data_IF_000740797514
#
_entry.id   IF_000740797514
#
_cell.length_a   1.000
_cell.length_b   1.000
_cell.length_c   1.000
_cell.angle_alpha   90.00
_cell.angle_beta   90.00
_cell.angle_gamma   90.00
#
_symmetry.space_group_name_H-M   'P 1'
#
loop_
_entity.id
_entity.type
_entity.pdbx_description
1 polymer ?
#
# COMPACT_ATOMS: atom_id res chain seq x y z
N UNK A 1 -52.25 52.73 -21.72
CA UNK A 1 -52.35 53.27 -22.99
C UNK A 1 -50.98 53.53 -23.42
N UNK A 2 -51.02 51.78 -23.91
CA UNK A 2 -50.70 51.60 -25.55
C UNK A 2 -50.03 52.11 -26.65
N UNK A 3 -48.45 51.95 -26.73
CA UNK A 3 -48.06 51.03 -27.55
C UNK A 3 -46.79 50.65 -27.75
N UNK A 4 -46.07 49.54 -27.72
CA UNK A 4 -46.16 48.23 -28.75
C UNK A 4 -45.61 48.91 -29.93
N UNK A 5 -44.08 48.48 -30.37
CA UNK A 5 -43.95 47.88 -31.30
C UNK A 5 -42.14 48.08 -32.34
N UNK A 6 -41.47 46.38 -32.38
CA UNK A 6 -40.58 46.46 -33.40
C UNK A 6 -41.32 45.55 -34.40
N UNK A 7 -40.47 44.87 -34.94
CA UNK A 7 -39.33 45.05 -35.60
C UNK A 7 -39.11 45.18 -37.29
N UNK A 8 -38.44 45.38 -38.20
CA UNK A 8 -37.80 44.59 -39.24
C UNK A 8 -36.37 44.98 -40.07
N UNK A 9 -35.35 44.30 -40.21
CA UNK A 9 -34.33 44.57 -41.35
C UNK A 9 -34.78 44.60 -42.67
N UNK A 10 -33.52 44.86 -43.47
CA UNK A 10 -33.28 44.18 -44.57
C UNK A 10 -31.94 43.76 -45.41
N UNK A 11 -31.67 42.48 -45.32
CA UNK A 11 -30.93 41.63 -46.38
C UNK A 11 -30.32 42.82 -47.47
N UNK A 12 -28.69 42.02 -47.97
CA UNK A 12 -28.00 42.16 -48.99
C UNK A 12 -26.33 42.35 -48.47
N UNK A 13 -25.83 42.04 -49.57
CA UNK A 13 -23.96 40.87 -49.35
C UNK A 13 -22.97 41.44 -50.10
N UNK A 14 -22.05 40.48 -49.69
CA UNK A 14 -20.58 40.55 -50.82
C UNK A 14 -19.51 40.86 -49.48
N UNK A 15 -18.10 40.60 -49.22
CA UNK A 15 -18.27 39.47 -50.49
C UNK A 15 -16.62 38.92 -49.74
N UNK A 16 -16.14 37.53 -49.93
CA UNK A 16 -14.70 36.66 -49.71
C UNK A 16 -13.87 37.69 -50.46
N UNK A 17 -12.14 37.27 -49.98
CA UNK A 17 -11.54 37.09 -51.15
C UNK A 17 -10.79 35.32 -50.77
N UNK A 18 -10.81 34.54 -51.77
CA UNK A 18 -9.79 33.29 -51.91
C UNK A 18 -8.52 33.79 -51.97
N UNK A 19 -7.36 32.54 -51.98
CA UNK A 19 -5.79 32.81 -51.33
C UNK A 19 -5.38 30.91 -51.51
N UNK A 20 -5.76 30.28 -52.41
CA UNK A 20 -5.33 28.97 -52.48
C UNK A 20 -3.54 28.66 -52.55
N UNK A 21 -3.02 28.21 -52.06
CA UNK A 21 -1.68 27.54 -52.61
C UNK A 21 -0.86 26.59 -51.76
N UNK A 22 -1.15 25.12 -52.86
CA UNK A 22 -0.58 23.52 -52.73
C UNK A 22 0.74 23.76 -52.13
N UNK A 23 0.79 22.18 -51.76
CA UNK A 23 1.65 21.79 -51.54
C UNK A 23 1.43 20.44 -50.11
N UNK A 24 1.15 19.31 -50.96
CA UNK A 24 2.12 17.99 -51.25
C UNK A 24 2.95 17.35 -50.36
N UNK A 25 2.74 15.89 -50.28
CA UNK A 25 3.50 14.77 -49.43
C UNK A 25 4.32 15.30 -48.68
N UNK A 26 4.30 14.07 -47.64
CA UNK A 26 4.94 13.24 -47.23
C UNK A 26 4.73 12.63 -45.72
N UNK A 27 3.79 11.62 -45.84
CA UNK A 27 3.88 10.70 -44.60
C UNK A 27 4.96 10.12 -44.85
N UNK A 28 5.91 9.78 -43.97
CA UNK A 28 7.20 8.95 -43.53
C UNK A 28 6.86 7.92 -42.40
N UNK A 29 6.32 6.49 -42.98
CA UNK A 29 6.51 5.37 -42.08
C UNK A 29 7.67 5.31 -41.76
N UNK A 30 8.10 4.61 -40.67
CA UNK A 30 9.61 3.97 -39.73
C UNK A 30 9.01 2.56 -39.73
N UNK A 31 9.32 1.95 -40.72
CA UNK A 31 9.26 0.46 -40.41
C UNK A 31 10.79 0.15 -40.98
N UNK A 32 11.83 -0.27 -40.09
CA UNK A 32 13.22 -1.10 -39.70
C UNK A 32 13.30 -2.09 -39.36
N UNK A 33 13.27 -3.20 -38.80
CA UNK A 33 13.74 -4.48 -38.25
C UNK A 33 15.35 -4.51 -38.03
N UNK A 34 15.28 -6.02 -37.63
CA UNK A 34 15.52 -5.82 -36.22
C UNK A 34 17.52 -5.76 -35.94
N UNK A 35 17.41 -5.12 -34.79
CA UNK A 35 18.79 -4.93 -34.37
C UNK A 35 18.81 -4.42 -32.75
N UNK A 36 19.55 -5.95 -32.43
CA UNK A 36 19.61 -6.07 -30.34
C UNK A 36 20.42 -4.70 -30.08
N UNK A 37 20.11 -3.59 -29.34
CA UNK A 37 21.40 -3.21 -28.41
C UNK A 37 21.74 -3.70 -27.15
N UNK A 38 22.68 -4.04 -26.76
CA UNK A 38 23.57 -4.34 -25.66
C UNK A 38 23.09 -2.96 -24.73
N UNK A 39 22.75 -3.41 -23.64
CA UNK A 39 22.53 -2.47 -22.52
C UNK A 39 24.03 -2.48 -21.63
N UNK A 40 24.89 -1.26 -22.23
CA UNK A 40 25.49 -1.05 -21.19
C UNK A 40 24.96 -0.39 -19.85
N UNK A 41 25.43 -0.74 -18.63
CA UNK A 41 25.01 -0.51 -17.54
C UNK A 41 25.78 0.88 -17.36
N UNK A 42 24.76 2.32 -16.85
CA UNK A 42 25.90 3.67 -16.35
C UNK A 42 26.80 3.28 -15.24
N UNK A 43 27.90 4.10 -15.40
CA UNK A 43 29.03 3.96 -14.37
C UNK A 43 29.00 5.11 -14.01
N UNK A 44 28.36 5.47 -12.62
CA UNK A 44 28.35 6.70 -11.39
C UNK A 44 29.47 7.21 -11.27
N UNK A 45 29.83 8.20 -11.73
CA UNK A 45 30.98 8.81 -11.57
C UNK A 45 31.33 9.11 -10.09
N UNK A 46 32.36 8.87 -9.46
CA UNK A 46 32.52 9.48 -7.54
C UNK A 46 32.73 10.78 -8.23
N UNK A 47 32.07 11.99 -7.03
CA UNK A 47 32.68 13.44 -7.60
C UNK A 47 34.19 13.38 -7.58
N UNK A 48 34.74 14.78 -8.22
CA UNK A 48 36.38 15.01 -8.19
C UNK A 48 36.35 15.82 -6.98
N UNK A 49 37.33 15.53 -5.84
CA UNK A 49 37.48 16.60 -4.62
C UNK A 49 38.05 17.80 -5.69
N UNK A 50 37.74 18.97 -5.07
CA UNK A 50 38.19 20.03 -5.41
C UNK A 50 38.89 20.45 -4.47
N UNK A 51 40.48 21.20 -5.18
CA UNK A 51 41.53 21.30 -4.12
C UNK A 51 41.34 22.49 -3.08
N UNK A 52 40.66 23.45 -3.32
CA UNK A 52 41.00 24.70 -2.84
C UNK A 52 39.59 24.94 -1.59
N UNK A 53 39.39 23.62 -0.64
CA UNK A 53 38.14 24.19 0.30
C UNK A 53 38.87 24.65 1.49
N UNK A 54 38.50 25.10 2.52
CA UNK A 54 39.26 25.36 3.72
C UNK A 54 38.92 24.28 4.65
N UNK A 55 40.18 23.45 5.23
CA UNK A 55 40.21 22.12 6.20
C UNK A 55 40.12 22.78 7.17
N UNK A 56 38.90 21.15 7.69
CA UNK A 56 38.26 21.36 9.08
C UNK A 56 39.12 21.13 10.36
N UNK A 57 38.92 22.01 11.28
CA UNK A 57 40.05 21.35 12.33
C UNK A 57 39.89 20.20 12.77
N UNK A 58 40.84 19.92 13.25
CA UNK A 58 42.04 18.45 14.38
C UNK A 58 41.33 18.30 15.35
N UNK A 59 40.20 17.13 15.18
CA UNK A 59 39.73 16.34 16.35
C UNK A 59 41.35 15.75 17.30
N UNK A 60 40.90 15.59 18.60
CA UNK A 60 42.16 15.50 19.63
C UNK A 60 41.36 14.03 20.08
N UNK A 61 43.34 13.32 19.78
CA UNK A 61 42.74 12.53 19.87
C UNK A 61 43.10 12.01 21.38
N UNK A 62 42.31 11.05 22.14
CA UNK A 62 42.59 10.75 23.81
C UNK A 62 43.28 9.63 23.42
N UNK A 63 44.52 8.76 24.53
CA UNK A 63 45.68 7.87 24.54
C UNK A 63 44.74 6.57 25.03
N UNK A 64 45.78 5.41 23.89
CA UNK A 64 45.43 3.86 24.65
C UNK A 64 46.51 3.75 25.89
N UNK A 65 45.91 2.83 26.73
CA UNK A 65 46.47 2.53 27.72
C UNK A 65 47.27 1.12 27.44
N UNK A 66 48.69 1.16 28.21
CA UNK A 66 49.58 0.27 27.67
C UNK A 66 49.38 -1.62 28.64
N UNK A 67 50.20 -2.78 28.03
CA UNK A 67 50.10 -3.72 28.73
C UNK A 67 51.74 -3.98 28.53
N UNK A 68 52.10 -4.68 29.91
CA UNK A 68 53.98 -5.18 30.11
C UNK A 68 53.32 -6.39 29.94
N UNK A 69 54.67 -7.08 30.05
CA UNK A 69 55.85 -8.56 30.30
C UNK A 69 55.57 -9.54 29.12
N UNK A 70 57.15 -9.84 28.94
CA UNK A 70 57.47 -10.86 28.52
C UNK A 70 57.71 -11.81 29.79
N UNK A 71 57.80 -13.34 29.77
CA UNK A 71 58.68 -14.61 30.32
C UNK A 71 58.86 -15.54 28.97
N UNK A 72 60.06 -15.87 29.36
CA UNK A 72 61.07 -17.14 28.40
C UNK A 72 61.02 -17.97 29.65
N UNK A 73 61.46 -19.18 29.10
CA UNK A 73 62.92 -19.85 29.67
C UNK A 73 63.80 -20.75 28.22
N UNK A 74 64.76 -20.93 27.80
CA UNK A 74 65.39 -21.88 27.09
C UNK A 74 65.50 -23.24 26.96
N UNK A 75 66.83 -23.61 26.57
CA UNK A 75 66.70 -24.14 24.97
C UNK A 75 67.07 -25.54 25.16
N UNK A 76 66.74 -26.35 24.15
CA UNK A 76 67.01 -27.30 23.33
C UNK A 76 66.68 -27.56 21.92
N UNK A 77 67.94 -27.86 21.20
CA UNK A 77 67.92 -28.78 20.20
C UNK A 77 67.19 -28.60 18.82
N UNK A 78 67.99 -28.42 17.65
CA UNK A 78 68.06 -28.77 16.41
C UNK A 78 67.15 -28.28 15.38
N UNK A 79 68.08 -27.81 14.76
CA UNK A 79 67.40 -27.20 12.82
C UNK A 79 66.81 -28.26 12.49
N UNK A 80 65.73 -28.23 11.41
CA UNK A 80 65.75 -28.23 9.91
C UNK A 80 64.20 -27.72 9.62
N UNK A 81 64.44 -26.66 8.42
CA UNK A 81 63.10 -26.08 8.09
C UNK A 81 63.07 -26.58 6.59
N UNK A 82 62.05 -26.32 5.82
CA UNK A 82 60.82 -26.43 6.45
C UNK A 82 59.26 -27.78 5.30
N UNK A 83 58.36 -28.01 5.59
CA UNK A 83 57.65 -28.55 3.91
C UNK A 83 56.23 -28.38 4.78
N UNK A 84 55.26 -27.46 4.52
CA UNK A 84 54.12 -26.68 4.94
C UNK A 84 52.95 -27.52 4.35
N UNK A 85 52.09 -28.49 5.45
CA UNK A 85 50.65 -28.69 4.42
C UNK A 85 49.96 -27.65 5.55
N UNK A 86 48.82 -26.76 4.84
CA UNK A 86 47.60 -26.04 5.23
C UNK A 86 47.02 -26.82 6.90
N UNK A 87 46.37 -26.96 7.54
CA UNK A 87 45.54 -27.60 8.10
C UNK A 87 44.59 -26.19 8.20
N UNK A 88 43.02 -27.16 7.79
CA UNK A 88 41.38 -26.45 7.83
C UNK A 88 41.30 -26.77 8.91
N UNK A 89 40.02 -25.62 9.53
CA UNK A 89 39.37 -24.97 10.30
C UNK A 89 37.89 -24.20 9.87
N UNK A 90 37.39 -24.37 10.68
CA UNK A 90 35.75 -25.14 10.82
C UNK A 90 35.02 -24.38 10.30
N UNK A 91 33.81 -25.28 9.46
CA UNK A 91 32.70 -24.36 8.53
C UNK A 91 31.29 -23.73 10.12
N UNK A 92 31.22 -22.09 9.56
CA UNK A 92 29.91 -21.94 10.13
C UNK A 92 28.94 -22.00 8.88
N UNK A 93 27.91 -22.63 9.46
CA UNK A 93 26.59 -22.46 8.89
C UNK A 93 25.45 -21.08 8.84
N UNK A 94 25.83 -20.80 7.69
CA UNK A 94 24.64 -19.51 7.16
C UNK A 94 23.60 -20.20 7.30
N UNK A 95 22.87 -19.72 7.80
CA UNK A 95 21.59 -19.15 7.98
C UNK A 95 21.01 -18.42 6.88
N UNK A 96 20.41 -18.88 5.60
CA UNK A 96 19.80 -17.93 4.44
C UNK A 96 18.51 -17.21 4.77
N UNK A 97 18.16 -16.08 4.98
CA UNK A 97 16.95 -15.82 5.01
C UNK A 97 16.54 -15.64 3.63
N UNK A 98 15.48 -16.25 2.83
CA UNK A 98 15.09 -16.04 1.68
C UNK A 98 13.89 -15.12 1.22
N UNK A 99 14.35 -14.22 1.34
CA UNK A 99 13.14 -12.89 0.83
C UNK A 99 12.82 -13.74 -0.88
N UNK A 100 11.12 -14.12 -0.18
CA UNK A 100 10.38 -14.85 -1.65
C UNK A 100 9.56 -13.24 -2.39
N UNK A 101 10.05 -13.29 -3.82
CA UNK A 101 9.77 -12.20 -4.63
C UNK A 101 8.40 -13.22 -5.06
N UNK A 102 7.32 -12.68 -5.15
CA UNK A 102 6.14 -13.09 -5.79
C UNK A 102 6.63 -12.62 -7.46
N UNK A 103 5.99 -13.51 -8.98
CA UNK A 103 6.45 -13.35 -9.96
C UNK A 103 4.96 -13.46 -10.87
N UNK A 104 4.34 -12.79 -11.00
CA UNK A 104 3.05 -12.41 -11.77
C UNK A 104 3.73 -12.74 -12.82
N UNK A 105 3.32 -14.36 -13.76
CA UNK A 105 2.82 -14.55 -15.17
C UNK A 105 1.78 -13.76 -15.89
N UNK A 106 1.92 -12.61 -16.39
CA UNK A 106 1.20 -12.20 -17.32
C UNK A 106 0.63 -13.28 -18.52
N UNK A 107 -0.51 -13.54 -18.46
CA UNK A 107 -0.98 -14.52 -19.97
C UNK A 107 -1.72 -13.50 -20.87
N UNK A 108 -0.95 -13.25 -21.80
CA UNK A 108 -1.81 -12.66 -22.50
C UNK A 108 -2.36 -13.65 -23.61
N UNK A 109 -3.70 -13.08 -23.53
CA UNK A 109 -4.66 -14.14 -25.05
C UNK A 109 -5.33 -12.58 -25.27
N UNK A 110 -4.86 -13.13 -27.45
CA UNK A 110 -5.07 -12.66 -28.25
C UNK A 110 -6.43 -12.86 -28.64
N UNK A 111 -7.33 -12.31 -28.67
CA UNK A 111 -8.68 -12.56 -29.32
C UNK A 111 -8.79 -11.85 -30.55
N UNK A 112 -8.71 -12.35 -31.59
CA UNK A 112 -9.09 -12.06 -33.03
C UNK A 112 -10.10 -11.27 -33.42
N UNK A 113 -10.29 -10.17 -34.28
CA UNK A 113 -11.15 -9.52 -34.71
C UNK A 113 -11.91 -10.92 -35.09
N UNK A 114 -13.55 -10.59 -35.61
CA UNK A 114 -14.81 -11.24 -35.87
C UNK A 114 -16.03 -10.26 -36.25
N UNK A 115 -16.13 -9.65 -37.47
CA UNK A 115 -17.22 -8.94 -37.88
C UNK A 115 -18.16 -9.86 -37.80
N UNK A 116 -19.61 -9.35 -37.16
CA UNK A 116 -21.27 -9.52 -37.46
C UNK A 116 -21.50 -10.16 -38.57
N UNK A 117 -22.93 -10.63 -38.32
CA UNK A 117 -24.40 -9.77 -39.18
C UNK A 117 -25.43 -9.39 -38.05
N UNK A 118 -25.92 -8.30 -38.51
CA UNK A 118 -27.40 -7.91 -38.26
C UNK A 118 -28.55 -9.14 -37.62
N UNK A 119 -29.45 -8.36 -36.75
CA UNK A 119 -30.51 -9.09 -36.41
C UNK A 119 -31.44 -7.96 -36.13
N UNK A 120 -32.97 -8.02 -36.37
CA UNK A 120 -34.22 -7.22 -37.04
C UNK A 120 -34.74 -6.80 -35.39
N UNK A 121 -35.16 -5.64 -35.45
CA UNK A 121 -35.94 -5.60 -34.48
C UNK A 121 -37.53 -6.36 -33.89
N UNK A 122 -37.87 -7.03 -33.22
CA UNK A 122 -39.30 -7.83 -32.62
C UNK A 122 -39.58 -7.23 -31.16
N UNK A 123 -40.90 -7.17 -31.02
CA UNK A 123 -41.06 -6.88 -29.46
C UNK A 123 -41.74 -7.99 -28.55
N UNK A 124 -41.48 -8.02 -27.47
CA UNK A 124 -42.55 -8.31 -26.40
C UNK A 124 -41.71 -9.74 -25.53
N UNK A 125 -42.09 -9.17 -24.09
CA UNK A 125 -42.13 -10.43 -23.88
C UNK A 125 -40.95 -10.61 -22.24
N UNK A 126 -41.15 -9.64 -21.05
CA UNK A 126 -40.96 -10.66 -19.74
C UNK A 126 -39.75 -9.87 -19.56
N UNK A 127 -39.02 -9.17 -19.12
CA UNK A 127 -38.23 -8.44 -18.16
C UNK A 127 -38.99 -8.83 -16.33
N UNK A 128 -38.48 -10.04 -16.54
CA UNK A 128 -38.10 -10.72 -15.56
C UNK A 128 -36.81 -10.31 -15.12
N UNK A 129 -35.88 -8.87 -14.74
CA UNK A 129 -34.82 -9.08 -14.21
C UNK A 129 -34.61 -10.45 -13.72
N UNK A 130 -33.54 -11.17 -13.98
CA UNK A 130 -32.31 -11.33 -13.25
C UNK A 130 -32.74 -10.75 -11.75
N UNK A 131 -32.90 -11.08 -10.62
CA UNK A 131 -32.60 -10.54 -9.47
C UNK A 131 -31.40 -10.64 -9.69
N UNK A 132 -30.82 -10.02 -9.47
CA UNK A 132 -28.68 -9.77 -10.17
C UNK A 132 -27.95 -10.53 -8.51
N UNK A 133 -28.13 -11.90 -8.36
CA UNK A 133 -27.76 -12.25 -7.55
C UNK A 133 -26.56 -11.56 -6.37
N UNK A 134 -26.70 -10.61 -5.95
CA UNK A 134 -25.42 -9.88 -5.65
C UNK A 134 -24.34 -10.91 -4.82
N UNK A 135 -23.39 -10.70 -5.31
CA UNK A 135 -21.77 -11.26 -4.78
C UNK A 135 -22.01 -11.28 -2.95
N UNK A 136 -21.87 -12.34 -2.75
CA UNK A 136 -22.00 -12.51 -1.01
C UNK A 136 -20.50 -12.00 -0.34
N UNK A 137 -19.97 -12.13 0.42
CA UNK A 137 -18.40 -11.93 1.01
C UNK A 137 -18.96 -13.18 2.21
N UNK A 138 -17.89 -13.85 2.05
CA UNK A 138 -17.88 -14.95 3.66
C UNK A 138 -16.66 -15.47 3.98
N UNK A 139 -16.40 -15.30 5.32
CA UNK A 139 -15.11 -15.90 5.83
C UNK A 139 -15.45 -17.69 6.20
N UNK A 140 -13.91 -18.20 5.65
CA UNK A 140 -14.34 -19.92 5.97
C UNK A 140 -12.82 -19.90 6.55
N UNK A 141 -12.86 -20.91 7.74
CA UNK A 141 -11.94 -21.51 8.11
C UNK A 141 -11.30 -23.00 7.81
N UNK A 142 -10.81 -23.51 7.22
CA UNK A 142 -10.39 -24.59 7.39
C UNK A 142 -9.93 -25.39 8.61
N UNK A 143 -10.39 -25.49 8.96
CA UNK A 143 -9.52 -26.13 10.80
C UNK A 143 -8.91 -27.37 10.36
N UNK A 144 -9.13 -28.01 9.52
CA UNK A 144 -8.16 -29.52 9.68
C UNK A 144 -6.82 -29.36 8.82
N UNK A 145 -6.66 -27.92 8.32
CA UNK A 145 -5.46 -27.46 7.39
C UNK A 145 -4.59 -26.83 8.62
N UNK A 146 -4.95 -26.55 9.53
CA UNK A 146 -4.25 -25.75 10.98
C UNK A 146 -3.23 -26.47 11.30
N UNK A 147 -2.10 -26.33 11.37
CA UNK A 147 -1.26 -27.05 11.98
C UNK A 147 -1.29 -26.81 13.53
N UNK A 148 -0.61 -27.72 14.58
CA UNK A 148 -0.77 -27.19 16.22
C UNK A 148 -0.13 -26.31 16.55
N UNK A 149 0.74 -25.50 16.05
CA UNK A 149 1.57 -24.21 15.82
C UNK A 149 0.54 -23.01 15.95
N UNK A 150 -0.18 -23.20 14.69
CA UNK A 150 -0.99 -22.24 14.14
C UNK A 150 -2.11 -21.96 14.96
N UNK A 151 -2.73 -22.97 15.76
CA UNK A 151 -3.64 -22.37 16.27
C UNK A 151 -4.12 -21.60 17.40
N UNK A 152 -3.44 -21.18 18.24
CA UNK A 152 -3.69 -19.89 19.10
C UNK A 152 -3.57 -18.53 18.08
N UNK A 153 -2.87 -18.38 16.85
CA UNK A 153 -3.14 -16.83 16.50
C UNK A 153 -4.29 -17.21 15.60
N UNK A 154 -4.69 -18.23 14.92
CA UNK A 154 -6.37 -18.64 14.32
C UNK A 154 -7.39 -18.31 15.21
N UNK A 155 -7.04 -19.17 16.96
CA UNK A 155 -8.02 -18.84 17.48
C UNK A 155 -8.47 -17.24 18.36
N UNK A 156 -7.49 -17.17 18.20
CA UNK A 156 -7.78 -15.14 18.30
C UNK A 156 -8.17 -14.11 17.23
N UNK A 157 -7.57 -14.89 15.94
CA UNK A 157 -8.33 -14.08 15.14
C UNK A 157 -10.20 -14.17 14.98
N UNK A 158 -10.26 -15.68 15.40
CA UNK A 158 -11.70 -15.72 15.33
C UNK A 158 -12.58 -15.56 16.01
N UNK A 159 -11.89 -15.41 17.31
CA UNK A 159 -12.97 -14.77 18.85
C UNK A 159 -12.59 -13.62 18.81
N UNK A 160 -11.89 -13.10 18.15
CA UNK A 160 -11.80 -11.70 17.98
C UNK A 160 -12.97 -11.07 16.27
N UNK A 161 -13.62 -11.83 15.94
CA UNK A 161 -14.55 -11.77 14.76
C UNK A 161 -14.18 -10.44 13.17
N UNK A 162 -12.88 -9.99 13.68
CA UNK A 162 -12.28 -8.85 13.10
C UNK A 162 -12.32 -9.29 11.39
N UNK A 163 -12.19 -10.11 11.12
CA UNK A 163 -12.54 -11.09 10.10
C UNK A 163 -13.86 -10.89 9.09
N UNK A 164 -14.85 -11.35 9.84
CA UNK A 164 -16.21 -11.29 9.80
C UNK A 164 -16.76 -9.87 9.85
N UNK A 165 -16.38 -8.89 10.82
CA UNK A 165 -16.87 -7.63 10.95
C UNK A 165 -16.16 -7.05 9.31
N UNK A 166 -14.95 -7.24 8.74
CA UNK A 166 -14.52 -6.05 7.58
C UNK A 166 -15.21 -6.54 6.13
N UNK A 167 -15.72 -8.73 6.63
CA UNK A 167 -16.34 -8.61 5.55
C UNK A 167 -17.65 -8.81 5.26
N UNK A 168 -18.43 -8.09 6.71
CA UNK A 168 -19.92 -7.78 6.61
C UNK A 168 -20.06 -6.08 6.17
N UNK A 169 -18.78 -5.41 6.35
CA UNK A 169 -19.48 -4.06 6.17
C UNK A 169 -19.48 -4.34 4.07
N UNK A 170 -18.07 -4.77 4.06
CA UNK A 170 -18.20 -4.96 2.59
C UNK A 170 -19.62 -5.86 1.85
N UNK A 171 -19.94 -6.67 2.41
CA UNK A 171 -21.40 -7.15 2.09
C UNK A 171 -22.48 -6.57 2.83
N UNK A 172 -22.31 -5.24 3.56
CA UNK A 172 -23.43 -4.77 2.98
C UNK A 172 -23.67 -3.51 2.58
N UNK A 173 -22.31 -2.65 2.26
CA UNK A 173 -22.60 -1.53 1.69
C UNK A 173 -22.14 -1.48 -0.11
N UNK A 174 -21.47 -2.52 -0.56
CA UNK A 174 -21.36 -2.93 -1.91
C UNK A 174 -22.42 -4.19 -2.32
N UNK A 175 -21.95 -3.52 -3.71
CA UNK A 175 -23.41 -4.66 -4.70
C UNK A 175 -21.65 -5.56 -5.49
N UNK A 176 -21.20 -6.19 -5.03
CA UNK A 176 -20.23 -7.34 -6.14
C UNK A 176 -20.67 -7.94 -7.07
N UNK A 177 -20.14 -8.16 -8.37
CA UNK A 177 -20.49 -8.86 -9.29
C UNK A 177 -20.47 -10.48 -8.84
N UNK A 178 -19.64 -10.73 -8.49
CA UNK A 178 -19.51 -11.80 -7.78
C UNK A 178 -19.10 -12.34 -6.35
N UNK A 179 -19.05 -13.65 -5.76
CA UNK A 179 -18.81 -14.00 -4.41
C UNK A 179 -16.95 -13.95 -3.83
N UNK A 180 -16.83 -13.10 -2.77
CA UNK A 180 -15.69 -13.20 -2.79
C UNK A 180 -15.48 -14.07 -1.21
N UNK A 181 -14.43 -14.75 -0.92
CA UNK A 181 -14.38 -16.19 -0.06
C UNK A 181 -12.95 -15.40 0.60
N UNK A 182 -12.98 -15.33 1.40
CA UNK A 182 -11.99 -15.04 2.73
C UNK A 182 -11.66 -15.93 3.42
N UNK A 183 -10.61 -16.86 3.06
CA UNK A 183 -10.20 -18.30 3.51
C UNK A 183 -8.89 -18.49 4.63
N UNK A 184 -9.14 -18.52 5.70
CA UNK A 184 -7.88 -19.32 6.51
C UNK A 184 -7.45 -20.76 6.70
N UNK A 185 -6.73 -20.87 6.07
CA UNK A 185 -6.29 -21.92 5.29
C UNK A 185 -5.32 -22.20 5.06
N UNK A 186 -4.41 -23.97 5.72
CA UNK A 186 -3.02 -23.97 5.01
C UNK A 186 -2.80 -24.85 4.15
N UNK A 187 -3.94 -25.18 2.62
CA UNK A 187 -4.18 -25.48 1.40
C UNK A 187 -4.27 -24.26 0.90
N UNK A 188 -3.04 -23.38 0.86
CA UNK A 188 -2.86 -22.05 -0.40
C UNK A 188 -2.30 -22.58 -1.47
N UNK A 189 -2.49 -21.51 -2.60
CA UNK A 189 -1.28 -21.89 -3.98
C UNK A 189 -0.17 -21.83 -3.77
N UNK A 190 1.16 -22.25 -4.06
CA UNK A 190 2.66 -22.65 -4.14
C UNK A 190 2.88 -21.43 -4.37
N UNK A 191 3.78 -20.95 -3.31
CA UNK A 191 4.49 -19.09 -3.20
C UNK A 191 3.78 -18.56 -2.41
N UNK A 192 2.33 -18.58 -2.08
CA UNK A 192 1.85 -18.16 -1.24
C UNK A 192 2.29 -17.93 0.22
N UNK A 193 3.09 -17.28 1.00
CA UNK A 193 3.38 -17.00 2.23
C UNK A 193 2.64 -16.39 3.23
N UNK A 194 1.89 -15.11 2.53
CA UNK A 194 1.23 -14.18 3.21
C UNK A 194 -0.21 -14.13 2.88
N UNK A 195 -0.51 -13.12 3.48
CA UNK A 195 -2.60 -13.13 3.07
C UNK A 195 -1.82 -12.54 1.71
N UNK A 196 -3.09 -13.17 0.57
CA UNK A 196 -2.98 -12.67 -0.60
C UNK A 196 -4.50 -12.97 -1.21
N UNK A 197 -4.61 -11.55 -1.96
CA UNK A 197 -6.04 -11.82 -2.94
C UNK A 197 -5.68 -12.46 -4.31
N UNK A 198 -6.43 -13.08 -5.11
CA UNK A 198 -6.10 -13.61 -6.01
C UNK A 198 -6.23 -13.24 -7.05
N UNK A 199 -5.86 -12.84 -8.71
CA UNK A 199 -5.65 -11.73 -9.27
C UNK A 199 -7.26 -12.40 -9.86
N UNK A 200 -8.44 -13.23 -9.80
CA UNK A 200 -9.84 -13.21 -10.35
C UNK A 200 -10.52 -12.00 -9.34
N UNK A 201 -9.61 -11.65 -7.99
CA UNK A 201 -10.84 -10.75 -6.72
C UNK A 201 -11.26 -11.81 -6.27
N UNK A 202 -11.59 -13.13 -6.23
CA UNK A 202 -13.07 -13.57 -5.56
C UNK A 202 -12.28 -14.29 -4.52
N UNK A 203 -10.86 -14.69 -4.42
CA UNK A 203 -10.73 -15.42 -3.48
C UNK A 203 -9.45 -14.79 -2.13
N UNK A 204 -9.55 -14.49 -1.12
CA UNK A 204 -8.20 -14.04 -0.40
C UNK A 204 -7.69 -14.80 0.46
N UNK A 205 -6.59 -15.46 0.05
CA UNK A 205 -6.20 -16.75 1.40
C UNK A 205 -5.72 -16.10 2.71
N UNK A 206 -5.42 -16.45 3.82
CA UNK A 206 -4.94 -16.04 4.77
C UNK A 206 -4.55 -17.39 5.48
N UNK A 207 -3.02 -17.52 4.92
CA UNK A 207 -2.47 -18.79 5.87
C UNK A 207 -2.26 -18.80 7.44
N UNK A 208 -2.63 -19.67 8.09
CA UNK A 208 -2.48 -19.80 9.68
C UNK A 208 -1.52 -19.47 9.91
N UNK A 209 -0.04 -19.67 9.14
CA UNK A 209 1.54 -19.42 9.96
C UNK A 209 1.50 -17.63 9.37
N UNK A 210 0.79 -17.20 8.52
CA UNK A 210 0.86 -15.85 8.42
C UNK A 210 0.53 -15.30 9.74
N UNK A 211 -0.93 -15.61 9.87
CA UNK A 211 -1.23 -15.27 11.02
C UNK A 211 -0.28 -15.47 12.78
N UNK A 212 0.22 -16.49 12.52
CA UNK A 212 1.37 -16.54 13.64
C UNK A 212 2.57 -15.76 13.04
N UNK A 213 3.11 -15.03 12.19
CA UNK A 213 3.87 -14.57 12.36
C UNK A 213 3.60 -13.31 12.61
N UNK A 214 2.14 -12.74 12.82
CA UNK A 214 1.55 -11.53 12.82
C UNK A 214 1.61 -11.51 14.49
N UNK A 215 1.75 -12.61 15.01
CA UNK A 215 1.25 -12.66 16.66
C UNK A 215 2.89 -12.66 16.79
N UNK A 216 3.72 -13.58 16.55
CA UNK A 216 5.03 -13.32 16.86
C UNK A 216 5.42 -11.36 17.11
N UNK A 217 5.22 -11.09 16.31
CA UNK A 217 5.84 -9.42 15.58
C UNK A 217 4.76 -8.86 16.68
N UNK A 218 3.87 -8.65 17.01
CA UNK A 218 2.72 -8.03 17.80
C UNK A 218 3.13 -8.56 19.48
N UNK A 219 3.53 -9.51 19.77
CA UNK A 219 3.98 -9.92 20.95
C UNK A 219 5.14 -8.83 21.13
N UNK A 220 6.60 -9.19 20.17
CA UNK A 220 7.73 -8.34 20.05
C UNK A 220 6.94 -6.97 20.62
N UNK A 221 6.14 -6.59 19.42
CA UNK A 221 5.41 -4.82 19.75
C UNK A 221 4.81 -4.51 21.07
N UNK A 222 4.60 -5.56 21.60
CA UNK A 222 4.02 -5.17 23.24
C UNK A 222 5.31 -5.00 24.30
N UNK A 223 6.46 -5.69 23.84
CA UNK A 223 7.27 -5.68 24.57
C UNK A 223 8.60 -4.82 24.28
N UNK A 224 8.59 -4.46 23.08
CA UNK A 224 9.89 -3.55 22.65
C UNK A 224 9.36 -1.58 22.97
N UNK A 225 8.04 -1.53 22.28
CA UNK A 225 7.33 -0.58 22.29
C UNK A 225 6.54 0.14 23.12
N UNK A 226 6.87 1.23 23.49
CA UNK A 226 6.02 2.08 24.41
C UNK A 226 4.50 2.45 23.78
N UNK A 227 3.54 1.55 24.62
CA UNK A 227 2.10 1.77 24.36
C UNK A 227 1.76 3.19 24.09
N UNK A 228 0.97 3.32 22.77
CA UNK A 228 0.34 5.20 22.75
C UNK A 228 -0.81 5.24 23.57
N UNK A 229 -1.08 6.26 24.02
CA UNK A 229 -2.14 6.44 25.20
C UNK A 229 -3.46 6.43 24.22
N UNK A 230 -3.42 6.23 23.38
CA UNK A 230 -4.80 5.70 22.24
C UNK A 230 -5.21 4.39 22.23
N UNK A 231 -4.48 3.21 22.79
CA UNK A 231 -4.65 2.19 23.16
C UNK A 231 -4.92 1.77 24.46
N UNK A 232 -6.00 1.33 25.07
CA UNK A 232 -6.07 1.39 26.47
C UNK A 232 -4.98 -0.18 26.79
N UNK A 233 -4.78 -0.10 28.27
CA UNK A 233 -4.01 -0.63 28.89
C UNK A 233 -3.99 -2.08 28.96
N UNK A 234 -5.43 -2.55 28.90
CA UNK A 234 -5.61 -3.60 28.91
C UNK A 234 -5.83 -4.27 27.43
N UNK A 235 -5.61 -3.80 26.80
CA UNK A 235 -6.01 -3.90 24.99
C UNK A 235 -4.31 -3.99 24.28
N UNK A 236 -3.92 -3.55 25.19
CA UNK A 236 -2.30 -3.47 24.69
C UNK A 236 -1.71 -4.70 25.12
N UNK A 237 -2.13 -6.09 24.56
CA UNK A 237 -1.83 -7.48 24.71
C UNK A 237 -1.29 -7.86 23.19
N UNK A 238 -0.46 -9.13 23.23
CA UNK A 238 -0.01 -9.50 21.89
C UNK A 238 -0.86 -10.42 21.10
N UNK A 239 -2.05 -10.53 21.73
CA UNK A 239 -3.68 -11.49 20.81
C UNK A 239 -4.19 -10.26 20.66
N UNK A 240 -4.64 -8.98 21.33
CA UNK A 240 -5.55 -7.95 20.49
C UNK A 240 -4.65 -7.24 19.53
N UNK A 241 -3.32 -6.83 19.78
CA UNK A 241 -2.52 -6.07 18.48
C UNK A 241 -2.86 -7.47 17.50
N UNK A 242 -2.63 -8.53 17.42
CA UNK A 242 -2.35 -9.51 16.54
C UNK A 242 -3.89 -9.18 15.32
N UNK A 243 -5.13 -9.47 16.63
CA UNK A 243 -6.54 -9.36 15.81
C UNK A 243 -6.45 -7.68 15.20
N UNK A 244 -6.26 -7.05 15.58
CA UNK A 244 -6.78 -5.22 14.97
C UNK A 244 -5.29 -5.13 13.91
N UNK A 245 -4.26 -5.56 13.62
CA UNK A 245 -3.26 -5.72 12.56
C UNK A 245 -3.89 -6.54 11.15
N UNK A 246 -4.17 -7.78 12.07
CA UNK A 246 -5.01 -8.61 10.69
C UNK A 246 -6.00 -7.92 10.50
N UNK A 247 -7.44 -7.27 11.27
CA UNK A 247 -8.31 -6.39 10.67
C UNK A 247 -7.56 -5.54 9.48
N UNK A 248 -6.36 -4.87 9.74
CA UNK A 248 -5.51 -4.02 8.77
C UNK A 248 -5.69 -4.58 7.65
N UNK A 249 -4.38 -5.74 7.87
CA UNK A 249 -4.08 -6.72 6.49
C UNK A 249 -5.67 -7.10 5.93
N UNK A 250 -6.57 -7.55 6.07
CA UNK A 250 -7.64 -8.38 5.76
C UNK A 250 -8.27 -6.94 5.21
N UNK A 251 -7.98 -5.38 5.77
CA UNK A 251 -9.01 -4.24 4.38
C UNK A 251 -7.69 -4.24 3.75
N UNK A 252 -6.61 -4.44 3.97
CA UNK A 252 -5.57 -4.19 2.06
C UNK A 252 -5.92 -4.92 1.15
N UNK A 253 -5.83 -6.46 1.71
CA UNK A 253 -6.81 -7.20 0.49
C UNK A 253 -8.09 -7.28 -0.04
N UNK A 254 -8.77 -6.65 0.74
CA UNK A 254 -10.31 -6.47 0.67
C UNK A 254 -9.83 -5.26 -0.74
N UNK A 255 -9.19 -4.23 -0.34
CA UNK A 255 -9.00 -3.00 -1.35
C UNK A 255 -8.38 -3.66 -2.81
N UNK A 256 -7.78 -4.55 -2.32
CA UNK A 256 -7.28 -5.69 -3.67
C UNK A 256 -8.37 -6.49 -4.50
N UNK A 257 -9.16 -6.46 -3.51
CA UNK A 257 -9.95 -7.42 -4.09
C UNK A 257 -11.12 -6.85 -5.07
N UNK A 258 -11.67 -5.31 -4.29
CA UNK A 258 -12.87 -4.49 -4.71
C UNK A 258 -12.19 -3.89 -5.83
N UNK A 259 -10.87 -3.44 -6.33
CA UNK A 259 -10.36 -3.20 -7.34
C UNK A 259 -10.15 -4.05 -8.87
N UNK A 260 -10.51 -5.35 -8.32
CA UNK A 260 -10.39 -6.35 -9.11
C UNK A 260 -11.93 -6.51 -9.63
N UNK A 261 -12.85 -6.68 -9.10
CA UNK A 261 -14.26 -7.19 -8.79
C UNK A 261 -14.72 -6.07 -9.73
N UNK A 262 -14.53 -4.36 -9.19
CA UNK A 262 -14.88 -3.46 -9.50
C UNK A 262 -14.63 -2.64 -10.65
N UNK A 263 -13.54 -3.08 -11.27
CA UNK A 263 -12.42 -3.07 -12.14
C UNK A 263 -12.69 -1.13 -12.20
N UNK A 264 -12.34 -1.00 -10.49
CA UNK A 264 -11.54 0.36 -10.46
C UNK A 264 -10.56 0.92 -11.02
N UNK A 265 -10.44 2.30 -10.79
CA UNK A 265 -9.35 3.09 -11.59
C UNK A 265 -8.23 3.26 -10.99
N UNK A 266 -7.10 2.76 -11.37
CA UNK A 266 -5.71 2.77 -10.45
C UNK A 266 -5.20 4.22 -10.95
N UNK A 267 -4.66 5.19 -10.33
CA UNK A 267 -3.65 5.61 -11.38
C UNK A 267 -1.95 6.10 -10.46
N UNK A 268 -2.13 5.02 -9.33
CA UNK A 268 -0.61 4.99 -8.78
C UNK A 268 -0.05 3.35 -8.56
N UNK A 269 0.30 3.08 -7.44
CA UNK A 269 0.65 1.47 -7.07
C UNK A 269 -0.22 1.10 -6.61
N UNK A 270 -0.62 -0.24 -7.21
CA UNK A 270 -1.64 -0.59 -6.48
C UNK A 270 -1.43 -0.90 -5.37
N UNK A 271 -0.27 -1.69 -4.55
CA UNK A 271 -0.05 -1.54 -2.95
C UNK A 271 -0.29 -0.92 -2.45
N UNK A 272 -0.21 0.77 -2.44
CA UNK A 272 -0.12 2.00 -1.71
C UNK A 272 -1.79 2.46 -1.93
N UNK A 273 -2.59 1.72 -3.23
CA UNK A 273 -3.95 2.27 -2.98
C UNK A 273 -4.78 0.99 -2.53
N UNK A 274 -4.12 0.38 -2.10
CA UNK A 274 -4.64 -1.10 -0.87
C UNK A 274 -4.66 -0.97 0.25
N UNK A 275 -3.35 -0.32 0.68
CA UNK A 275 -2.99 0.27 2.01
C UNK A 275 -3.72 1.31 1.88
N UNK A 276 -4.25 2.17 1.35
CA UNK A 276 -5.18 3.17 1.79
C UNK A 276 -7.03 2.86 1.74
N UNK A 277 -6.77 1.43 1.40
CA UNK A 277 -8.66 1.20 1.54
C UNK A 277 -8.21 0.56 2.79
N UNK A 278 -7.08 -0.07 3.58
CA UNK A 278 -7.05 -0.63 4.85
C UNK A 278 -7.32 0.74 5.95
N UNK A 279 -6.63 1.97 5.01
CA UNK A 279 -6.36 3.01 6.15
C UNK A 279 -8.37 3.52 6.18
N UNK A 280 -8.78 3.71 4.94
CA UNK A 280 -9.83 4.22 4.44
C UNK A 280 -11.21 3.37 5.44
N UNK A 281 -11.25 2.04 5.61
CA UNK A 281 -12.31 1.33 5.68
C UNK A 281 -12.03 1.05 7.39
N UNK A 282 -10.68 0.89 8.21
CA UNK A 282 -10.42 1.06 9.34
C UNK A 282 -11.08 2.42 9.84
N UNK A 283 -10.56 3.69 9.49
CA UNK A 283 -10.80 4.36 10.39
C UNK A 283 -12.35 4.49 10.06
N UNK A 284 -12.91 4.93 8.77
CA UNK A 284 -14.68 5.01 9.00
C UNK A 284 -15.52 4.09 9.29
N UNK A 285 -14.82 2.58 9.89
CA UNK A 285 -15.71 1.52 10.37
C UNK A 285 -15.28 0.43 11.20
N UNK A 286 -13.69 0.65 11.72
CA UNK A 286 -13.10 0.01 12.84
C UNK A 286 -12.74 1.02 14.06
N UNK A 287 -12.64 2.46 14.04
CA UNK A 287 -11.92 3.14 14.60
C UNK A 287 -10.35 3.13 14.62
N UNK A 288 -9.72 3.95 15.78
CA UNK A 288 -8.80 4.20 15.60
C UNK A 288 -7.43 2.89 15.41
N UNK A 289 -8.18 2.16 16.28
CA UNK A 289 -7.26 0.97 17.07
C UNK A 289 -6.76 0.25 15.58
N UNK A 290 -6.88 -0.31 15.03
CA UNK A 290 -6.60 -1.26 13.68
C UNK A 290 -5.53 -0.56 12.79
N UNK A 291 -5.77 0.53 12.28
CA UNK A 291 -5.07 1.57 11.90
C UNK A 291 -3.42 1.79 12.94
N UNK A 292 -3.87 2.13 13.90
CA UNK A 292 -2.76 2.24 14.97
C UNK A 292 -1.90 1.03 15.05
N UNK A 293 -2.32 -0.33 15.18
CA UNK A 293 -1.78 -1.65 15.53
C UNK A 293 -1.09 -2.01 14.24
N UNK A 294 -1.91 -2.01 13.39
CA UNK A 294 -0.97 -1.99 11.50
C UNK A 294 0.16 -1.00 11.81
N UNK A 295 0.38 -0.28 11.99
CA UNK A 295 1.79 0.99 12.47
C UNK A 295 2.65 0.72 12.87
N UNK A 296 2.14 0.05 13.91
CA UNK A 296 3.25 -0.54 15.23
C UNK A 296 3.58 -1.90 14.85
N UNK A 297 3.05 -2.84 14.08
CA UNK A 297 3.69 -3.80 13.32
C UNK A 297 4.43 -3.95 12.22
N UNK A 298 3.94 -2.86 11.24
CA UNK A 298 4.81 -2.49 10.28
C UNK A 298 5.95 -1.58 10.78
N UNK A 299 6.09 -0.91 11.72
CA UNK A 299 7.45 -0.31 12.06
C UNK A 299 8.40 -1.79 13.14
N UNK A 300 7.78 -2.51 13.37
CA UNK A 300 9.11 -3.60 14.60
C UNK A 300 9.32 -4.25 13.32
N UNK A 301 8.44 -4.61 12.30
CA UNK A 301 9.08 -5.71 10.48
C UNK A 301 9.97 -4.59 10.13
N UNK A 302 9.75 -2.88 9.75
CA UNK A 302 10.96 -2.72 9.31
C UNK A 302 11.92 -1.93 9.88
N UNK A 303 12.22 -2.84 11.27
CA UNK A 303 13.20 -2.62 12.41
C UNK A 303 14.18 -3.76 11.92
N UNK A 304 13.13 -4.47 11.97
CA UNK A 304 13.27 -5.91 11.75
C UNK A 304 14.51 -6.28 10.21
N UNK A 305 14.02 -5.42 9.41
CA UNK A 305 14.37 -5.58 7.64
C UNK A 305 15.55 -5.02 7.92
N UNK A 306 15.98 -3.98 9.05
CA UNK A 306 17.29 -2.84 8.50
C UNK A 306 17.64 -2.15 7.23
N UNK A 307 18.63 -2.36 7.03
CA UNK A 307 18.78 -1.25 5.83
C UNK A 307 18.06 -1.65 4.41
N UNK A 308 17.63 -0.27 3.62
CA UNK A 308 16.80 -0.57 2.52
C UNK A 308 18.34 -1.42 1.67
N UNK A 309 17.53 -2.33 0.92
CA UNK A 309 18.18 -3.11 -0.15
C UNK A 309 17.90 -2.26 -1.48
N UNK A 310 18.33 -2.96 -2.85
CA UNK A 310 17.74 -2.24 -3.73
C UNK A 310 16.26 -3.42 -4.08
N UNK A 311 16.18 -4.57 -3.96
CA UNK A 311 15.37 -5.44 -4.08
C UNK A 311 14.11 -4.51 -2.98
N UNK A 312 14.32 -3.89 -1.95
CA UNK A 312 13.70 -3.13 -0.92
C UNK A 312 13.03 -2.10 -1.83
N UNK A 313 13.47 -1.29 -2.50
CA UNK A 313 13.41 -0.08 -3.43
C UNK A 313 12.73 -0.78 -4.41
N UNK A 314 12.78 -1.74 -5.38
CA UNK A 314 12.35 -2.30 -6.58
C UNK A 314 10.96 -3.12 -6.37
N UNK A 315 10.51 -3.48 -4.51
CA UNK A 315 9.28 -3.64 -4.28
C UNK A 315 8.16 -3.40 -4.70
N UNK A 316 7.04 -4.59 -5.31
CA UNK A 316 5.98 -3.59 -5.45
C UNK A 316 4.86 -3.07 -4.21
N UNK A 317 5.12 -3.21 -3.11
CA UNK A 317 4.81 -2.47 -1.90
C UNK A 317 6.13 -1.10 -1.67
N UNK A 318 5.45 -0.22 -1.18
CA UNK A 318 6.49 0.82 -0.62
C UNK A 318 7.46 0.51 0.35
N UNK A 319 8.32 1.14 0.50
CA UNK A 319 9.18 0.96 2.20
C UNK A 319 8.53 0.80 3.44
N UNK A 320 9.07 -0.23 3.76
CA UNK A 320 7.75 -0.73 5.02
C UNK A 320 7.52 0.45 5.66
N UNK A 321 9.04 1.13 6.17
CA UNK A 321 8.83 2.54 7.16
C UNK A 321 7.87 3.58 6.74
N UNK A 322 7.67 4.06 5.16
CA UNK A 322 6.84 4.77 4.49
C UNK A 322 5.52 4.33 4.96
N UNK A 323 5.07 3.21 4.50
CA UNK A 323 3.76 2.61 5.07
C UNK A 323 3.39 3.22 6.22
N UNK A 324 3.77 3.05 7.41
CA UNK A 324 3.72 3.43 8.74
C UNK A 324 3.34 4.74 8.90
N UNK A 325 4.20 5.85 7.96
CA UNK A 325 3.94 6.87 7.97
C UNK A 325 2.56 7.19 6.98
N UNK A 326 2.08 6.70 6.37
CA UNK A 326 0.97 7.12 5.45
C UNK A 326 0.00 6.76 6.73
N UNK A 327 0.23 5.19 7.34
CA UNK A 327 -1.09 4.65 8.09
C UNK A 327 -1.49 5.87 9.28
N UNK A 328 -0.22 6.16 10.16
CA UNK A 328 -0.25 7.26 11.07
C UNK A 328 -0.53 9.14 10.47
N UNK A 329 -0.46 9.06 9.22
CA UNK A 329 -0.65 10.23 8.84
C UNK A 329 -2.34 10.41 8.14
N UNK A 330 -2.73 9.21 7.66
CA UNK A 330 -4.04 9.46 7.35
C UNK A 330 -5.00 8.98 8.62
N UNK A 331 -4.61 8.55 9.85
CA UNK A 331 -5.64 8.43 11.16
C UNK A 331 -5.45 9.99 11.91
N UNK A 332 -3.99 10.38 11.62
CA UNK A 332 -4.19 11.51 12.18
C UNK A 332 -4.76 12.60 12.23
N UNK A 333 -4.57 12.73 10.09
CA UNK A 333 -5.91 13.58 9.50
C UNK A 333 -6.86 13.20 9.34
N UNK A 334 -7.50 12.15 9.72
CA UNK A 334 -8.94 11.77 9.99
C UNK A 334 -10.05 12.69 10.95
N UNK A 335 -8.63 12.90 12.27
CA UNK A 335 -9.55 14.02 13.28
C UNK A 335 -8.12 14.55 14.38
N UNK A 336 -7.31 15.61 13.36
CA UNK A 336 -6.66 16.15 14.23
C UNK A 336 -6.72 16.77 15.51
N UNK A 337 -7.48 16.86 15.93
CA UNK A 337 -8.51 17.41 17.63
C UNK A 337 -8.06 16.21 18.30
N UNK A 338 -8.34 14.70 17.98
CA UNK A 338 -8.08 13.84 18.97
C UNK A 338 -6.76 13.29 18.84
N UNK A 339 -6.17 13.33 17.56
CA UNK A 339 -4.74 12.51 17.66
C UNK A 339 -3.79 13.31 17.42
N UNK A 340 -3.67 14.43 16.93
CA UNK A 340 -2.36 15.24 16.87
C UNK A 340 -1.49 14.85 18.33
N UNK A 341 -2.09 15.71 19.70
CA UNK A 341 -1.39 15.16 20.88
C UNK A 341 -0.67 13.55 21.02
N UNK A 342 -1.24 12.30 21.03
CA UNK A 342 -0.53 11.47 20.98
C UNK A 342 -0.05 10.56 20.10
N UNK A 343 0.22 11.35 18.91
CA UNK A 343 0.72 10.86 17.30
C UNK A 343 1.71 11.86 17.52
N UNK A 344 1.77 13.23 17.17
CA UNK A 344 2.79 13.70 16.65
C UNK A 344 3.19 14.92 18.27
N UNK A 345 2.45 14.76 18.78
CA UNK A 345 3.70 15.64 20.34
C UNK A 345 4.11 14.39 21.10
N UNK A 346 4.09 13.16 20.61
CA UNK A 346 5.03 11.75 21.17
C UNK A 346 5.92 11.32 20.43
N UNK A 347 5.84 11.93 19.18
CA UNK A 347 7.01 11.92 18.12
C UNK A 347 6.66 10.20 16.87
N UNK A 348 5.58 9.76 17.53
CA UNK A 348 5.07 8.58 16.07
C UNK A 348 4.98 8.95 14.55
N UNK A 349 4.24 9.94 14.72
CA UNK A 349 4.23 11.17 13.52
C UNK A 349 5.25 12.33 13.70
N UNK A 350 6.18 12.47 12.40
CA UNK A 350 7.07 13.54 13.02
C UNK A 350 6.05 14.85 12.61
N UNK A 351 6.66 16.09 13.24
CA UNK A 351 6.32 17.31 13.08
C UNK A 351 6.29 17.94 11.59
N UNK A 352 7.34 17.15 11.17
CA UNK A 352 7.21 18.28 9.65
C UNK A 352 6.06 16.99 8.66
N UNK A 353 5.80 15.58 8.89
CA UNK A 353 4.86 15.18 8.13
C UNK A 353 3.68 16.09 8.74
N UNK A 354 2.84 15.72 9.78
CA UNK A 354 1.26 16.19 10.13
C UNK A 354 1.19 17.48 9.14
N UNK A 355 1.44 18.77 8.87
CA UNK A 355 0.52 19.56 8.02
C UNK A 355 0.00 19.28 6.95
N UNK A 356 0.49 17.52 6.18
CA UNK A 356 0.17 17.13 5.16
C UNK A 356 -1.13 16.29 5.22
N UNK A 357 -1.44 15.89 6.96
CA UNK A 357 -2.37 14.88 7.03
C UNK A 357 -3.55 15.36 6.82
N UNK A 358 -4.26 15.90 7.18
CA UNK A 358 -5.63 16.62 7.06
C UNK A 358 -6.25 16.63 5.79
N UNK A 359 -5.25 17.15 4.71
CA UNK A 359 -5.66 17.20 2.92
C UNK A 359 -5.11 15.85 2.43
N UNK A 360 -4.29 14.52 3.39
CA UNK A 360 -3.80 13.56 2.48
C UNK A 360 -5.18 12.65 3.15
N UNK A 361 -5.55 12.61 3.87
CA UNK A 361 -7.03 11.67 4.68
C UNK A 361 -8.45 12.43 3.75
N UNK A 362 -8.20 13.55 3.38
CA UNK A 362 -9.38 13.85 2.81
C UNK A 362 -9.43 13.82 1.33
N UNK A 363 -8.67 13.74 0.88
CA UNK A 363 -8.26 12.89 -0.66
C UNK A 363 -8.29 11.48 -0.79
N UNK A 364 -7.84 10.79 0.08
CA UNK A 364 -8.53 9.20 0.09
C UNK A 364 -9.66 8.98 0.76
N UNK A 365 -9.92 9.45 1.44
CA UNK A 365 -11.80 9.09 1.76
C UNK A 365 -13.09 9.67 1.04
N UNK A 366 -12.21 10.77 -0.03
CA UNK A 366 -13.06 11.35 -0.82
C UNK A 366 -12.77 10.90 -2.14
N UNK A 367 -11.40 10.02 -2.54
CA UNK A 367 -11.17 8.99 -3.65
C UNK A 367 -11.95 7.98 -3.62
N UNK A 368 -12.03 6.98 -2.42
CA UNK A 368 -12.53 5.80 -2.31
C UNK A 368 -14.39 5.94 -2.44
N UNK A 369 -14.50 6.90 -1.07
CA UNK A 369 -16.72 7.23 -1.19
C UNK A 369 -16.54 7.48 -2.97
N UNK A 370 -15.91 8.08 -3.64
CA UNK A 370 -16.06 8.56 -5.27
C UNK A 370 -15.86 7.15 -6.06
N UNK A 371 -15.11 6.41 -5.96
CA UNK A 371 -15.18 5.14 -6.75
C UNK A 371 -16.23 3.75 -6.08
N UNK A 372 -16.10 3.99 -4.67
CA UNK A 372 -17.20 2.99 -4.29
C UNK A 372 -19.23 3.61 -4.81
N UNK A 373 -19.04 4.44 -4.89
CA UNK A 373 -20.92 5.18 -4.87
C UNK A 373 -21.42 4.17 -6.31
N UNK A 374 -20.80 4.25 -7.44
CA UNK A 374 -21.29 3.17 -8.57
C UNK A 374 -21.60 2.02 -8.04
N UNK A 375 -21.41 1.73 -7.22
CA UNK A 375 -21.28 0.06 -6.32
C UNK A 375 -21.84 -0.51 -5.04
N UNK A 376 -22.80 0.88 -4.61
CA UNK A 376 -23.56 0.66 -3.18
C UNK A 376 -24.54 -0.08 -3.57
N UNK A 377 -25.24 -1.27 -2.49
CA UNK A 377 -26.14 -2.22 -2.15
C UNK A 377 -27.23 -1.21 -2.36
N UNK A 378 -28.22 -1.46 -3.19
CA UNK A 378 -29.96 -0.59 -2.57
C UNK A 378 -30.14 0.00 -0.70
N UNK A 379 -29.59 -0.83 -0.04
CA UNK A 379 -29.59 -0.71 1.64
C UNK A 379 -28.86 0.74 1.66
N UNK A 380 -27.73 -0.13 1.76
CA UNK A 380 -26.37 1.40 1.70
C UNK A 380 -26.53 2.73 1.09
N UNK A 381 -27.03 2.81 -0.03
CA UNK A 381 -27.05 4.03 -1.11
C UNK A 381 -27.22 5.37 -0.10
N UNK A 382 -28.28 5.63 0.07
CA UNK A 382 -28.47 6.84 0.89
C UNK A 382 -27.30 7.19 1.83
N UNK A 383 -26.97 6.15 3.07
CA UNK A 383 -25.74 6.54 3.63
C UNK A 383 -24.59 6.82 2.94
N UNK A 384 -24.21 5.61 2.13
CA UNK A 384 -22.84 5.64 1.36
C UNK A 384 -22.58 7.35 0.18
N UNK A 385 -23.95 7.35 -0.37
CA UNK A 385 -23.83 9.03 -1.35
C UNK A 385 -23.70 10.00 -0.14
N UNK A 386 -24.25 10.39 0.60
CA UNK A 386 -24.10 11.29 2.54
C UNK A 386 -22.89 10.79 2.68
N UNK A 387 -22.19 10.12 2.90
CA UNK A 387 -20.57 9.96 2.99
C UNK A 387 -19.38 10.58 1.77
N UNK A 388 -20.27 10.22 1.00
CA UNK A 388 -19.36 10.62 -0.18
C UNK A 388 -19.15 12.19 0.02
N UNK A 389 -20.79 12.80 -0.31
CA UNK A 389 -20.75 14.25 -0.24
C UNK A 389 -19.68 15.10 1.11
N UNK A 390 -19.95 14.16 2.38
CA UNK A 390 -19.07 14.82 3.30
C UNK A 390 -17.89 14.44 3.32
N UNK A 391 -17.34 13.72 2.61
CA UNK A 391 -15.58 13.47 2.26
C UNK A 391 -15.23 14.56 1.20
N UNK A 392 -16.02 15.17 0.12
CA UNK A 392 -15.95 15.72 -0.89
C UNK A 392 -15.88 17.26 0.02
N UNK A 393 -16.96 17.61 0.48
CA UNK A 393 -16.97 18.98 1.14
C UNK A 393 -15.41 18.95 2.36
N UNK A 394 -15.06 17.90 3.06
CA UNK A 394 -14.03 18.17 3.58
C UNK A 394 -13.02 18.11 2.94
N UNK A 395 -12.76 17.41 1.73
CA UNK A 395 -11.44 17.75 0.38
C UNK A 395 -11.46 19.07 0.13
N UNK A 396 -12.51 19.71 0.14
CA UNK A 396 -12.42 21.03 -0.66
C UNK A 396 -11.81 22.42 0.40
N UNK A 397 -12.17 21.57 2.05
CA UNK A 397 -12.20 22.77 3.39
C UNK A 397 -10.89 22.63 3.50
N UNK A 398 -9.94 21.42 3.51
CA UNK A 398 -8.65 20.82 3.77
C UNK A 398 -7.66 21.12 2.64
N UNK A 399 -7.58 21.20 1.73
CA UNK A 399 -7.20 21.56 0.67
C UNK A 399 -7.28 23.33 0.90
N UNK A 400 -8.25 24.26 0.83
CA UNK A 400 -7.87 25.72 1.49
C UNK A 400 -7.18 25.74 2.36
N UNK A 401 -7.05 25.37 3.19
CA UNK A 401 -6.57 25.21 4.91
C UNK A 401 -5.37 24.87 5.01
N UNK A 402 -5.01 23.93 3.69
CA UNK A 402 -3.21 23.67 3.60
C UNK A 402 -2.51 24.54 2.65
N UNK A 403 -3.66 25.28 2.07
CA UNK A 403 -2.73 26.54 1.00
C UNK A 403 -2.90 27.70 2.08
N UNK A 404 -3.49 28.03 3.58
CA UNK A 404 -3.56 29.32 4.24
C UNK A 404 -2.16 28.67 5.14
N UNK A 405 -1.86 27.51 5.74
CA UNK A 405 -1.12 26.79 6.46
C UNK A 405 0.21 26.79 5.74
N UNK A 406 0.57 26.83 4.22
CA UNK A 406 1.56 27.14 3.85
C UNK A 406 2.10 28.48 3.81
N UNK A 407 1.39 29.36 3.10
CA UNK A 407 1.29 30.30 3.41
C UNK A 407 1.86 30.80 4.25
N UNK A 408 1.65 30.25 6.08
CA UNK A 408 1.66 30.70 6.76
C UNK A 408 3.07 30.54 7.36
N UNK A 409 3.61 29.01 6.84
CA UNK A 409 5.04 28.70 7.08
C UNK A 409 5.95 29.38 5.76
N UNK A 410 5.64 29.86 4.75
CA UNK A 410 6.32 31.05 3.59
C UNK A 410 6.86 32.05 4.57
N UNK A 411 5.66 32.55 5.09
CA UNK A 411 6.22 33.51 5.50
C UNK A 411 6.71 33.99 7.21
N UNK A 412 6.99 32.79 7.64
CA UNK A 412 7.99 32.15 8.84
C UNK A 412 9.41 32.39 8.50
N UNK A 413 9.81 31.88 7.22
CA UNK A 413 11.20 31.93 6.97
C UNK A 413 11.36 33.04 6.69
#
# INVERSE_FOLDING_TARGET
MTRSRAPRDPSGPSARPDGSRRGADRARAWSAGPGRPSYRRPVVRRPRRNPDGPTPPAERREPRARTPGRHRPGPHGRRVSPTVPSSSAPRTARRTLAAAAVLVAVLLTATACGAGPRARGGAGGGSGEPSATRGRVTVVYEDDTVAPEDRHAVAVVRRSRVLEEAAAWVDRSLALPHDLTVKVTGKVPPGVTDAVTQPDGRTIYLPPSFLTRIQDVSGDVVRTTRRPALIPAADFTADRMTALSTRFVLGHELGHALQRQLTLPNLGLEEDAADGFASFHTVNEGGPAPSLAAAMLFDELARKEGALTLEGFSSDHPVTQQRVFHFLCYLEGSDPKTFEQPLVGTGYLPKSRAPLCPQAWAMLDHGWWTQLAPHFSPGFRAQGDAAQRAAYDRLVRETKAFADKLDAYRRAQ
#
